data_IF_210544350207
#
_entry.id   IF_210544350207
#
_cell.length_a   1.000
_cell.length_b   1.000
_cell.length_c   1.000
_cell.angle_alpha   90.00
_cell.angle_beta   90.00
_cell.angle_gamma   90.00
#
_symmetry.space_group_name_H-M   'P 1'
#
loop_
_entity.id
_entity.type
_entity.pdbx_description
1 polymer ?
#
# COMPACT_ATOMS: atom_id res chain seq x y z
N UNK A 1 2.26 -2.30 0.12
CA UNK A 1 2.05 -3.48 1.23
C UNK A 1 3.24 -4.35 1.80
N UNK A 2 3.21 -4.72 2.69
CA UNK A 2 4.59 -5.18 3.13
C UNK A 2 4.26 -6.28 4.40
N UNK A 3 4.74 -7.41 4.45
CA UNK A 3 4.01 -8.55 5.55
C UNK A 3 5.46 -8.85 6.37
N UNK A 4 5.66 -8.60 7.80
CA UNK A 4 6.61 -9.52 8.17
C UNK A 4 6.19 -10.85 9.20
N UNK A 5 7.28 -11.21 9.39
CA UNK A 5 6.47 -12.67 10.75
C UNK A 5 5.41 -12.00 11.53
N UNK A 6 5.57 -10.96 11.89
CA UNK A 6 4.42 -10.90 13.23
C UNK A 6 3.49 -9.71 13.00
N UNK A 7 4.10 -9.04 11.64
CA UNK A 7 2.64 -8.24 11.54
C UNK A 7 2.25 -7.87 9.88
N UNK A 8 1.85 -7.00 9.45
CA UNK A 8 1.19 -6.72 7.93
C UNK A 8 0.97 -5.12 8.25
N UNK A 9 1.26 -4.82 7.25
CA UNK A 9 1.29 -3.05 7.20
C UNK A 9 0.58 -2.86 5.60
N UNK A 10 -0.34 -2.02 5.64
CA UNK A 10 -0.67 -1.40 4.24
C UNK A 10 -1.62 0.14 4.59
N UNK A 11 -0.66 0.34 3.01
CA UNK A 11 -0.54 2.28 2.78
C UNK A 11 -1.59 1.83 1.30
N UNK A 12 -2.13 3.17 1.33
CA UNK A 12 -3.20 3.39 0.35
C UNK A 12 -2.49 4.54 -0.18
N UNK A 13 -1.86 4.83 -1.73
CA UNK A 13 -1.49 6.23 -2.46
C UNK A 13 -2.86 7.14 -1.96
N UNK A 14 -2.33 8.18 -1.45
CA UNK A 14 -3.29 9.10 -1.52
C UNK A 14 -4.66 8.91 -0.21
N UNK A 15 -4.54 8.27 0.43
CA UNK A 15 -5.18 7.91 1.51
C UNK A 15 -3.55 8.28 3.06
N UNK A 16 -4.20 9.07 3.84
CA UNK A 16 -3.36 9.08 5.11
C UNK A 16 -3.40 8.27 6.08
N UNK A 17 -4.67 7.29 5.69
CA UNK A 17 -5.22 6.25 7.01
C UNK A 17 -4.15 5.27 6.85
N UNK A 18 -3.52 4.80 7.53
CA UNK A 18 -2.40 3.41 7.30
C UNK A 18 -3.20 2.28 8.24
N UNK A 19 -3.55 0.59 7.55
CA UNK A 19 -3.24 -0.23 8.53
C UNK A 19 -2.32 -1.21 8.67
N UNK A 20 -2.26 -1.46 9.92
CA UNK A 20 -1.16 -2.37 11.29
C UNK A 20 -2.04 -3.42 11.21
N UNK A 21 -1.67 -4.50 11.51
CA UNK A 21 -2.35 -5.59 11.78
C UNK A 21 -1.14 -6.36 12.56
N UNK A 22 -1.86 -7.27 13.66
CA UNK A 22 -1.20 -8.33 14.22
C UNK A 22 -1.34 -9.62 14.15
N UNK A 23 -0.28 -10.32 13.14
CA UNK A 23 -0.75 -11.64 12.54
C UNK A 23 -0.69 -12.64 13.31
N UNK A 24 0.21 -12.53 15.07
CA UNK A 24 -0.46 -13.64 16.07
C UNK A 24 -1.28 -13.35 17.05
N UNK A 25 -1.80 -12.42 17.38
CA UNK A 25 -2.84 -12.08 18.05
C UNK A 25 -4.45 -11.37 17.18
N UNK A 26 -4.47 -10.95 16.17
CA UNK A 26 -5.44 -11.16 15.19
C UNK A 26 -5.22 -11.11 13.74
N UNK A 27 -4.99 -12.97 13.58
CA UNK A 27 -5.20 -13.19 11.99
C UNK A 27 -5.84 -13.08 11.38
N UNK A 28 -7.01 -12.51 11.79
CA UNK A 28 -8.39 -12.30 10.89
C UNK A 28 -8.51 -10.88 10.41
N UNK A 29 -7.28 -10.02 10.81
CA UNK A 29 -6.88 -8.66 10.66
C UNK A 29 -8.10 -7.64 10.94
N UNK A 30 -8.63 -8.13 11.62
CA UNK A 30 -9.92 -7.23 12.46
C UNK A 30 -9.80 -5.59 12.84
N UNK A 31 -8.74 -5.68 13.76
CA UNK A 31 -8.31 -4.78 14.39
C UNK A 31 -7.10 -3.91 13.70
N UNK A 32 -7.22 -2.50 12.99
CA UNK A 32 -6.32 -1.44 13.49
C UNK A 32 -5.56 -1.20 13.74
N UNK A 33 -4.82 -1.48 14.16
CA UNK A 33 -3.83 -1.03 15.18
C UNK A 33 -2.94 0.47 14.82
N UNK A 34 -2.39 0.79 13.35
CA UNK A 34 -2.40 2.14 13.26
C UNK A 34 -2.77 3.45 14.09
N UNK A 35 -3.88 3.66 13.85
CA UNK A 35 -4.57 4.64 14.62
C UNK A 35 -4.47 4.55 16.60
N UNK A 36 -3.46 3.36 16.76
CA UNK A 36 -3.35 3.48 18.49
C UNK A 36 -2.11 3.66 18.62
N UNK A 37 -1.59 5.28 19.13
CA UNK A 37 -0.18 5.12 19.49
C UNK A 37 0.78 4.36 20.37
N UNK A 38 0.08 3.07 20.84
CA UNK A 38 0.60 2.29 20.93
C UNK A 38 1.67 1.22 20.30
N UNK A 39 1.43 1.21 18.86
CA UNK A 39 2.32 1.04 17.82
C UNK A 39 2.86 1.82 17.00
N UNK A 40 2.76 3.19 17.40
CA UNK A 40 3.84 3.56 16.76
C UNK A 40 5.34 3.74 16.10
N UNK A 41 5.94 2.96 17.09
CA UNK A 41 7.55 2.49 16.66
C UNK A 41 7.43 1.64 15.56
N UNK A 42 6.63 0.54 16.20
CA UNK A 42 5.97 -0.90 14.72
C UNK A 42 5.80 0.02 13.26
N UNK A 43 4.91 0.56 13.38
CA UNK A 43 4.19 1.95 12.22
C UNK A 43 5.61 2.20 11.68
N UNK A 44 6.34 3.01 12.49
CA UNK A 44 7.57 3.80 11.84
C UNK A 44 8.49 2.53 11.16
N UNK A 45 8.85 1.49 11.63
CA UNK A 45 9.91 0.79 10.75
C UNK A 45 9.43 0.11 9.68
N UNK A 46 8.00 -0.12 9.75
CA UNK A 46 6.82 -0.80 8.72
C UNK A 46 6.67 0.26 7.17
N UNK A 47 7.13 1.55 7.73
CA UNK A 47 6.91 2.62 6.61
C UNK A 47 8.45 2.60 6.14
N UNK A 48 8.86 2.67 6.87
CA UNK A 48 10.95 2.54 6.24
C UNK A 48 10.48 0.98 5.46
N UNK A 49 10.61 0.01 5.97
CA UNK A 49 10.60 -1.06 5.68
C UNK A 49 9.98 -1.42 3.67
N UNK A 50 9.16 -0.79 4.04
CA UNK A 50 8.02 -0.66 2.86
C UNK A 50 9.01 0.28 1.73
N UNK A 51 9.15 1.47 1.81
CA UNK A 51 10.08 2.61 1.33
C UNK A 51 11.34 1.98 0.96
N UNK A 52 11.90 1.35 1.58
CA UNK A 52 13.58 0.56 1.28
C UNK A 52 13.26 -0.47 0.02
N UNK A 53 11.44 -1.47 0.41
CA UNK A 53 11.59 -2.38 -0.43
C UNK A 53 11.08 -1.54 -1.93
N UNK A 54 10.50 -0.52 -1.76
CA UNK A 54 9.43 -0.24 -3.20
C UNK A 54 10.79 1.00 -4.08
N UNK A 55 12.25 1.52 -3.22
CA UNK A 55 13.17 1.79 -3.75
C UNK A 55 14.08 0.76 -4.96
N UNK A 56 13.55 -0.73 -4.56
CA UNK A 56 14.78 -1.50 -5.13
C UNK A 56 13.59 -1.83 -6.41
N UNK A 57 12.60 -1.51 -6.31
CA UNK A 57 11.69 -1.68 -7.78
C UNK A 57 12.13 -0.92 -8.94
N UNK A 58 11.78 -1.76 -10.17
CA UNK A 58 11.36 -1.22 -11.39
C UNK A 58 10.45 -1.24 -11.83
N UNK A 59 9.84 -0.26 -11.89
CA UNK A 59 8.66 0.03 -12.16
C UNK A 59 8.48 -0.30 -14.17
N UNK A 60 7.20 -0.78 -14.01
CA UNK A 60 7.48 -1.54 -15.56
C UNK A 60 6.88 0.35 -16.61
N UNK A 61 7.18 0.57 -17.57
CA UNK A 61 6.71 1.40 -18.34
C UNK A 61 5.16 1.75 -18.76
N UNK A 62 5.13 2.89 -19.02
CA UNK A 62 3.70 3.04 -19.01
C UNK A 62 3.15 2.82 -20.23
N UNK A 63 2.19 1.32 -20.67
CA UNK A 63 2.34 1.07 -21.90
C UNK A 63 1.79 2.45 -22.79
N UNK A 64 2.05 2.43 -24.33
CA UNK A 64 1.89 3.76 -25.15
C UNK A 64 0.34 3.91 -24.65
N UNK A 65 -0.35 5.39 -24.80
CA UNK A 65 -1.68 5.88 -24.44
C UNK A 65 -1.72 5.94 -22.84
N UNK A 66 -1.11 5.66 -22.21
CA UNK A 66 -1.19 5.39 -20.35
C UNK A 66 -1.94 4.61 -20.05
N UNK A 67 -2.27 4.24 -18.62
CA UNK A 67 -3.18 3.43 -18.31
C UNK A 67 -4.60 3.66 -18.18
N UNK A 68 -4.47 5.07 -18.65
CA UNK A 68 -5.83 5.94 -18.85
C UNK A 68 -6.45 5.81 -20.48
N UNK A 69 -5.36 5.46 -21.53
CA UNK A 69 -5.42 5.56 -22.37
C UNK A 69 -6.97 4.79 -23.28
N UNK A 70 -7.70 4.03 -22.80
CA UNK A 70 -8.58 3.02 -23.18
C UNK A 70 -9.82 4.11 -23.51
N UNK A 71 -10.38 4.94 -22.04
CA UNK A 71 -11.35 6.13 -22.08
C UNK A 71 -11.36 6.90 -23.45
N UNK A 72 -10.08 7.12 -24.55
CA UNK A 72 -10.70 8.38 -25.48
C UNK A 72 -10.77 8.08 -26.73
N UNK A 73 -10.82 6.68 -27.09
CA UNK A 73 -11.32 6.33 -28.72
C UNK A 73 -12.62 5.53 -28.73
N UNK A 74 -13.80 6.38 -28.10
CA UNK A 74 -15.38 6.13 -28.07
C UNK A 74 -16.08 7.71 -28.75
N UNK A 75 -15.20 8.77 -28.84
CA UNK A 75 -16.03 9.87 -29.18
C UNK A 75 -15.72 10.72 -30.24
N UNK A 76 -14.97 9.88 -31.64
CA UNK A 76 -15.33 9.81 -32.73
C UNK A 76 -15.56 8.98 -33.48
N UNK A 77 -16.87 8.63 -33.40
CA UNK A 77 -18.07 8.52 -34.86
C UNK A 77 -19.03 9.31 -35.16
N UNK A 78 -18.77 9.79 -36.33
CA UNK A 78 -19.36 11.54 -36.49
C UNK A 78 -20.97 10.42 -37.65
#
# INVERSE_FOLDING_TARGET
MLRTQDFKYIMYKGDPIDQLFDMKNDPWEIKNLATKGRCASILEDHRKLLADWEATLKPAPAPPGGWLGAKKKKKKKS
#
